data_IF_222243167215
#
_entry.id   IF_222243167215
#
_cell.length_a   1.000
_cell.length_b   1.000
_cell.length_c   1.000
_cell.angle_alpha   90.00
_cell.angle_beta   90.00
_cell.angle_gamma   90.00
#
_symmetry.space_group_name_H-M   'P 1'
#
loop_
_entity.id
_entity.type
_entity.pdbx_description
1 polymer ?
#
# COMPACT_ATOMS: atom_id res chain seq x y z
N UNK A 1 -5.22 -8.39 2.91
CA UNK A 1 -5.58 -7.18 4.07
C UNK A 1 -6.18 -8.57 4.99
N UNK A 2 -5.89 -8.20 6.28
CA UNK A 2 -5.96 -8.79 7.37
C UNK A 2 -7.09 -8.11 8.71
N UNK A 3 -8.31 -8.48 8.95
CA UNK A 3 -8.38 -7.62 9.72
C UNK A 3 -9.01 -8.66 10.93
N UNK A 4 -8.45 -7.92 12.51
CA UNK A 4 -8.41 -8.78 13.81
C UNK A 4 -7.58 -10.49 13.49
N UNK A 5 -8.02 -11.16 13.73
CA UNK A 5 -7.61 -12.62 14.05
C UNK A 5 -8.55 -13.74 13.06
N UNK A 6 -9.46 -13.01 12.45
CA UNK A 6 -10.86 -13.80 11.92
C UNK A 6 -11.37 -13.48 9.95
N UNK A 7 -10.59 -12.33 9.43
CA UNK A 7 -10.87 -12.02 8.25
C UNK A 7 -9.21 -11.79 7.46
N UNK A 8 -9.05 -13.00 6.34
CA UNK A 8 -7.64 -12.87 5.96
C UNK A 8 -8.44 -12.18 3.95
N UNK A 9 -8.36 -11.55 3.50
CA UNK A 9 -8.88 -11.56 2.22
C UNK A 9 -7.19 -11.28 1.36
N UNK A 10 -7.41 -12.42 0.86
CA UNK A 10 -6.64 -12.78 -1.15
C UNK A 10 -6.89 -12.11 -1.75
N UNK A 11 -6.39 -11.09 -2.28
CA UNK A 11 -6.47 -10.40 -3.66
C UNK A 11 -5.49 -9.78 -4.31
N UNK A 12 -5.71 -9.51 -5.39
CA UNK A 12 -5.09 -8.93 -6.50
C UNK A 12 -5.40 -7.42 -6.88
N UNK A 13 -6.13 -6.99 -6.00
CA UNK A 13 -6.57 -5.68 -6.20
C UNK A 13 -5.49 -4.57 -5.40
N UNK A 14 -5.05 -3.69 -6.06
CA UNK A 14 -3.79 -2.54 -5.35
C UNK A 14 -4.59 -2.04 -4.37
N UNK A 15 -5.62 -1.74 -3.92
CA UNK A 15 -6.19 -0.89 -3.41
C UNK A 15 -5.95 0.99 -3.42
N UNK A 16 -6.21 1.21 -4.73
CA UNK A 16 -5.45 2.63 -5.37
C UNK A 16 -6.92 3.01 -6.33
N UNK A 17 -7.02 3.91 -6.75
CA UNK A 17 -8.22 4.42 -7.12
C UNK A 17 -8.50 3.51 -8.65
N UNK A 18 -7.74 3.25 -8.93
CA UNK A 18 -7.79 2.66 -10.51
C UNK A 18 -8.29 1.38 -10.10
N UNK A 19 -8.15 0.65 -9.43
CA UNK A 19 -8.59 -0.72 -8.75
C UNK A 19 -10.27 -0.53 -8.63
N UNK A 20 -10.58 0.42 -7.96
CA UNK A 20 -11.75 0.91 -7.87
C UNK A 20 -12.86 1.24 -9.06
N UNK A 21 -12.41 1.75 -10.42
CA UNK A 21 -12.84 2.51 -11.51
C UNK A 21 -13.05 1.62 -12.60
N UNK A 22 -11.67 1.00 -12.71
CA UNK A 22 -11.58 0.75 -13.87
C UNK A 22 -10.81 -0.75 -14.14
N UNK A 23 -9.90 -1.39 -13.49
CA UNK A 23 -9.55 -2.95 -13.41
C UNK A 23 -10.59 -3.69 -12.92
N UNK A 24 -10.53 -4.67 -13.56
CA UNK A 24 -11.23 -6.45 -13.18
C UNK A 24 -10.17 -6.62 -12.14
N UNK A 25 -11.30 -7.19 -10.97
CA UNK A 25 -10.71 -7.52 -9.75
C UNK A 25 -11.47 -8.88 -9.03
N UNK A 26 -10.40 -9.22 -8.33
CA UNK A 26 -11.10 -10.82 -7.97
C UNK A 26 -10.40 -10.80 -6.36
N UNK A 27 -11.27 -11.54 -5.22
CA UNK A 27 -10.73 -12.24 -4.14
C UNK A 27 -11.18 -13.44 -3.39
N UNK A 28 -10.19 -14.08 -2.61
CA UNK A 28 -10.72 -15.06 -1.65
C UNK A 28 -10.97 -14.19 -0.08
N UNK A 29 -12.04 -14.29 0.24
CA UNK A 29 -12.33 -13.65 1.91
C UNK A 29 -12.14 -15.66 2.52
N UNK A 30 -11.22 -15.40 3.27
CA UNK A 30 -11.31 -16.28 4.40
C UNK A 30 -11.84 -16.20 5.52
N UNK A 31 -12.69 -17.01 6.16
CA UNK A 31 -13.04 -16.27 7.31
C UNK A 31 -13.15 -17.47 8.31
N UNK A 32 -11.99 -17.08 9.63
CA UNK A 32 -11.65 -18.28 10.73
C UNK A 32 -12.04 -17.66 11.52
N UNK A 33 -13.40 -18.18 12.29
CA UNK A 33 -13.20 -17.77 14.00
C UNK A 33 -12.99 -18.81 14.40
N UNK A 34 -12.10 -19.77 14.68
CA UNK A 34 -12.00 -20.82 15.36
C UNK A 34 -10.31 -20.61 15.30
N UNK A 35 -9.45 -19.85 14.42
CA UNK A 35 -7.66 -19.45 14.42
C UNK A 35 -7.13 -20.30 13.87
N UNK A 36 -7.64 -21.13 13.00
CA UNK A 36 -7.33 -22.58 12.83
C UNK A 36 -5.99 -22.41 11.76
N UNK A 37 -6.17 -21.18 11.07
CA UNK A 37 -5.07 -20.76 10.06
C UNK A 37 -3.95 -20.14 10.49
N UNK A 38 -4.20 -19.23 12.26
CA UNK A 38 -3.76 -18.37 12.72
C UNK A 38 -1.99 -18.70 12.58
N UNK A 39 -1.61 -19.73 13.26
CA UNK A 39 -0.23 -19.94 12.82
C UNK A 39 0.63 -19.87 11.46
N UNK A 40 -0.37 -20.33 10.37
CA UNK A 40 0.41 -20.06 9.23
C UNK A 40 0.49 -18.31 8.72
N UNK A 41 -0.90 -17.81 9.05
CA UNK A 41 -1.04 -16.23 8.79
C UNK A 41 0.57 -15.73 9.50
N UNK A 42 0.66 -15.86 10.98
CA UNK A 42 1.16 -15.27 11.66
C UNK A 42 2.86 -15.23 10.96
N UNK A 43 3.05 -16.79 10.44
CA UNK A 43 4.37 -16.59 10.09
C UNK A 43 4.21 -16.39 8.60
N UNK A 44 3.64 -15.97 8.05
CA UNK A 44 3.31 -15.28 6.71
C UNK A 44 3.73 -13.36 7.14
N UNK A 45 2.97 -12.77 8.15
CA UNK A 45 3.15 -11.74 8.46
C UNK A 45 4.78 -11.36 8.95
N UNK A 46 5.22 -12.45 9.87
CA UNK A 46 6.56 -12.40 10.52
C UNK A 46 7.58 -12.29 8.82
N UNK A 47 7.44 -13.18 8.31
CA UNK A 47 8.13 -12.90 6.90
C UNK A 47 7.59 -12.11 5.94
N UNK A 48 6.82 -11.73 5.74
CA UNK A 48 6.56 -9.98 5.48
C UNK A 48 7.63 -9.23 5.90
N UNK A 49 7.17 -8.87 7.71
CA UNK A 49 8.10 -8.31 8.18
C UNK A 49 9.39 -8.39 8.11
N UNK A 50 10.33 -9.43 7.94
CA UNK A 50 11.84 -9.49 7.68
C UNK A 50 12.58 -8.02 7.68
N UNK A 51 11.98 -7.77 6.12
CA UNK A 51 12.88 -6.79 5.89
C UNK A 51 12.13 -5.45 5.73
N UNK A 52 11.30 -5.12 6.79
CA UNK A 52 10.52 -3.72 6.78
C UNK A 52 11.23 -3.21 8.07
N UNK A 53 10.77 -1.66 8.14
CA UNK A 53 11.47 -0.69 9.50
C UNK A 53 10.38 0.05 9.80
N UNK A 54 9.84 0.49 10.91
CA UNK A 54 9.19 0.91 11.42
C UNK A 54 9.62 2.58 11.66
N UNK A 55 9.07 3.34 11.01
CA UNK A 55 8.74 4.82 11.44
C UNK A 55 8.24 5.10 12.76
N UNK A 56 8.89 5.67 13.28
CA UNK A 56 9.33 5.99 14.56
C UNK A 56 8.66 8.17 14.70
N UNK A 57 8.79 8.43 13.35
CA UNK A 57 8.73 9.92 13.00
C UNK A 57 8.07 9.96 11.53
N UNK A 58 7.69 10.88 11.61
CA UNK A 58 7.67 11.06 9.78
C UNK A 58 8.35 11.76 8.86
N UNK A 59 8.96 13.00 9.60
CA UNK A 59 10.64 13.43 9.18
C UNK A 59 11.60 12.56 9.14
N UNK A 60 11.46 11.07 9.78
CA UNK A 60 12.16 10.04 8.82
C UNK A 60 12.51 10.03 7.34
N UNK A 61 11.12 10.53 6.54
CA UNK A 61 10.89 10.37 5.30
C UNK A 61 11.12 11.67 4.76
N UNK A 62 12.17 11.73 3.83
CA UNK A 62 12.42 12.78 3.39
C UNK A 62 12.12 13.64 2.53
N UNK A 63 11.33 15.00 2.86
CA UNK A 63 10.62 16.18 2.55
C UNK A 63 11.23 16.55 0.23
N UNK A 64 10.65 17.16 -0.25
CA UNK A 64 10.94 17.62 -1.56
C UNK A 64 12.01 18.34 -1.65
N UNK A 65 12.26 18.97 -0.96
CA UNK A 65 13.58 20.05 -0.72
C UNK A 65 14.90 19.11 -0.17
N UNK A 66 14.78 17.88 -0.03
CA UNK A 66 16.04 16.33 0.42
C UNK A 66 16.06 15.58 -1.38
N UNK A 67 15.46 15.75 -2.00
CA UNK A 67 14.88 15.03 -2.97
C UNK A 67 16.33 15.63 -4.20
N UNK A 68 16.70 14.92 -5.08
CA UNK A 68 17.36 15.25 -6.28
C UNK A 68 17.42 16.05 -7.21
N UNK A 69 17.92 17.15 -7.51
CA UNK A 69 17.54 18.12 -8.04
C UNK A 69 16.24 17.84 -9.46
N UNK A 70 16.86 16.49 -10.39
CA UNK A 70 15.46 16.43 -10.96
C UNK A 70 14.46 16.45 -10.80
N UNK A 71 14.10 15.17 -9.97
CA UNK A 71 13.54 14.67 -9.34
C UNK A 71 12.08 16.17 -8.61
N UNK A 72 12.54 16.89 -7.58
CA UNK A 72 12.38 18.06 -7.34
C UNK A 72 11.68 18.98 -8.89
N UNK A 73 12.43 19.05 -9.93
CA UNK A 73 11.86 19.79 -10.95
C UNK A 73 11.21 18.95 -11.43
N UNK A 74 10.71 17.92 -11.19
CA UNK A 74 9.80 16.79 -12.10
C UNK A 74 8.27 17.20 -11.28
N UNK A 75 8.31 16.58 -10.08
CA UNK A 75 7.29 17.20 -8.80
C UNK A 75 6.68 18.30 -9.31
N UNK A 76 7.51 19.41 -8.67
CA UNK A 76 7.23 20.81 -9.15
C UNK A 76 6.13 21.16 -9.89
N UNK A 77 7.04 20.64 -11.19
CA UNK A 77 5.96 20.70 -12.38
C UNK A 77 4.61 20.14 -12.46
N UNK A 78 4.64 18.81 -11.93
CA UNK A 78 3.21 18.15 -11.76
C UNK A 78 2.16 18.88 -11.18
N UNK A 79 2.64 19.18 -9.75
CA UNK A 79 1.89 20.03 -9.14
C UNK A 79 1.17 21.10 -9.77
N UNK A 80 2.10 21.80 -9.65
CA UNK A 80 1.69 22.79 -10.76
C UNK A 80 0.42 23.25 -11.82
N UNK A 81 0.55 21.82 -12.43
CA UNK A 81 -0.22 21.51 -13.71
C UNK A 81 -1.48 20.92 -12.95
N UNK A 82 -1.62 20.16 -11.74
CA UNK A 82 -2.42 19.50 -10.67
C UNK A 82 -2.27 17.93 -11.75
N UNK A 83 -1.35 17.57 -12.39
CA UNK A 83 -0.96 16.03 -12.98
C UNK A 83 -1.01 15.15 -11.87
N UNK A 84 -0.36 15.59 -10.82
CA UNK A 84 -0.20 14.94 -9.64
C UNK A 84 -1.75 14.04 -9.55
N UNK A 85 -2.77 14.74 -9.22
CA UNK A 85 -3.89 14.06 -9.24
C UNK A 85 -4.28 12.77 -10.09
N UNK A 86 -3.96 13.27 -11.47
CA UNK A 86 -4.11 12.54 -12.73
C UNK A 86 -3.25 11.33 -12.30
N UNK A 87 -2.26 11.37 -12.21
CA UNK A 87 -1.56 10.29 -11.72
C UNK A 87 -2.11 9.14 -11.34
N UNK A 88 -2.21 9.82 -9.50
CA UNK A 88 -2.81 8.73 -8.87
C UNK A 88 -4.31 8.24 -8.95
N UNK A 89 -5.08 8.66 -9.84
CA UNK A 89 -6.12 8.30 -10.13
C UNK A 89 -5.80 6.84 -11.34
N UNK A 90 -4.77 7.12 -12.04
CA UNK A 90 -4.77 6.12 -13.34
C UNK A 90 -3.61 5.04 -13.21
N UNK A 91 -2.63 5.30 -12.18
CA UNK A 91 -1.43 4.62 -11.63
C UNK A 91 -1.58 4.50 -10.06
#
# INVERSE_FOLDING_TARGET
MWVDDRYILLTGNNLNPRAWRLDAENGLLIYDPQQQLFAQVEKEQNQIRQHTKVLKHYTELEELNQYPEPVQKLLKKFARIKADKLVKMIL
#
